data_IF_492383818275
#
_entry.id   IF_492383818275
#
_cell.length_a   1.000
_cell.length_b   1.000
_cell.length_c   1.000
_cell.angle_alpha   90.00
_cell.angle_beta   90.00
_cell.angle_gamma   90.00
#
_symmetry.space_group_name_H-M   'P 1'
#
loop_
_entity.id
_entity.type
_entity.pdbx_description
1 polymer ?
#
# COMPACT_ATOMS: atom_id res chain seq x y z
N UNK A 1 -8.21 2.15 -12.40
CA UNK A 1 -9.28 1.56 -11.77
C UNK A 1 -9.93 2.06 -10.23
N UNK A 2 -8.66 2.08 -9.44
CA UNK A 2 -8.64 2.71 -8.13
C UNK A 2 -9.22 4.30 -7.85
N UNK A 3 -8.85 5.39 -8.46
CA UNK A 3 -9.65 6.15 -9.33
C UNK A 3 -11.47 6.24 -9.54
N UNK A 4 -12.16 5.19 -9.75
CA UNK A 4 -13.45 5.00 -9.96
C UNK A 4 -13.98 4.56 -8.47
N UNK A 5 -13.72 3.86 -8.51
CA UNK A 5 -13.75 3.21 -7.12
C UNK A 5 -14.12 4.13 -5.67
N UNK A 6 -13.02 4.72 -5.76
CA UNK A 6 -12.43 5.95 -4.48
C UNK A 6 -13.80 6.96 -4.11
N UNK A 7 -14.36 7.25 -5.61
CA UNK A 7 -15.15 8.03 -5.99
C UNK A 7 -16.34 7.44 -5.80
N UNK A 8 -16.59 7.63 -4.45
CA UNK A 8 -18.54 7.43 -3.93
C UNK A 8 -19.02 8.88 -3.91
N UNK A 9 -17.69 10.05 -4.01
CA UNK A 9 -18.16 10.93 -3.86
C UNK A 9 -17.52 11.73 -5.84
N UNK A 10 -18.13 11.52 -6.99
CA UNK A 10 -17.83 11.71 -7.83
C UNK A 10 -17.14 13.10 -8.18
N UNK A 11 -16.41 13.72 -7.12
CA UNK A 11 -15.82 14.42 -7.50
C UNK A 11 -14.38 14.54 -6.69
N UNK A 12 -14.06 13.61 -6.15
CA UNK A 12 -12.67 13.23 -5.45
C UNK A 12 -11.67 12.53 -6.39
N UNK A 13 -10.38 13.13 -7.41
CA UNK A 13 -9.71 13.17 -8.38
C UNK A 13 -8.21 13.07 -7.67
N UNK A 14 -8.11 13.35 -6.92
CA UNK A 14 -6.19 13.83 -6.80
C UNK A 14 -5.97 12.41 -5.31
N UNK A 15 -4.72 11.87 -5.60
CA UNK A 15 -4.01 10.94 -4.97
C UNK A 15 -3.03 11.40 -4.02
N UNK A 16 -3.17 11.16 -3.46
CA UNK A 16 -1.18 11.95 -2.25
C UNK A 16 -0.43 10.14 -2.69
N UNK A 17 1.15 10.05 -2.75
CA UNK A 17 1.95 9.25 -2.97
C UNK A 17 2.87 9.74 -1.90
N UNK A 18 3.63 8.93 -1.09
CA UNK A 18 4.81 9.37 -0.98
C UNK A 18 6.36 9.52 -2.16
N UNK A 19 7.19 10.61 -1.86
CA UNK A 19 8.08 10.52 -2.35
C UNK A 19 9.02 9.63 -1.92
N UNK A 20 10.03 9.00 -2.94
CA UNK A 20 10.46 7.75 -2.83
C UNK A 20 9.97 6.77 -2.61
N UNK A 21 8.50 6.13 -2.92
CA UNK A 21 7.54 5.38 -2.59
C UNK A 21 7.69 4.70 -4.14
N UNK A 22 7.61 3.40 -3.97
CA UNK A 22 7.58 2.77 -5.06
C UNK A 22 6.25 1.60 -4.92
N UNK A 23 5.33 1.60 -6.31
CA UNK A 23 3.70 1.15 -6.11
C UNK A 23 4.36 0.30 -7.71
N UNK A 24 4.47 0.01 -8.37
CA UNK A 24 5.07 -0.83 -9.20
C UNK A 24 5.43 0.04 -10.35
N UNK A 25 5.49 -0.82 -12.20
CA UNK A 25 5.56 -0.57 -13.12
C UNK A 25 4.35 -0.46 -14.09
N UNK A 26 3.24 -0.59 -14.07
CA UNK A 26 2.11 -0.44 -14.19
C UNK A 26 1.73 0.84 -14.55
N UNK A 27 0.93 1.62 -15.82
CA UNK A 27 1.10 3.00 -15.33
C UNK A 27 0.24 3.90 -14.90
N UNK A 28 -0.99 2.99 -14.18
CA UNK A 28 -1.34 3.36 -12.80
C UNK A 28 -0.59 3.80 -11.27
N UNK A 29 0.40 2.49 -10.86
CA UNK A 29 1.25 1.93 -10.24
C UNK A 29 2.50 2.72 -10.58
N UNK A 30 2.78 3.06 -11.44
CA UNK A 30 4.07 4.01 -12.35
C UNK A 30 3.49 5.32 -11.55
N UNK A 31 2.58 6.19 -11.96
CA UNK A 31 2.10 7.38 -11.48
C UNK A 31 1.85 7.72 -10.24
N UNK A 32 1.81 6.51 -9.20
CA UNK A 32 2.25 6.84 -7.58
C UNK A 32 3.83 6.65 -7.10
N UNK A 33 4.38 5.98 -8.07
CA UNK A 33 5.57 5.93 -7.66
C UNK A 33 6.23 7.27 -7.05
N UNK A 34 6.67 7.73 -6.21
CA UNK A 34 7.35 8.50 -6.24
C UNK A 34 8.90 9.17 -5.95
N UNK A 35 9.47 8.43 -7.11
CA UNK A 35 10.62 7.89 -7.86
C UNK A 35 10.72 9.07 -9.38
N UNK A 36 11.09 10.43 -8.86
CA UNK A 36 11.67 10.62 -10.79
C UNK A 36 11.99 9.99 -11.34
N UNK A 37 12.87 9.47 -11.70
CA UNK A 37 14.12 8.43 -12.52
C UNK A 37 13.47 7.70 -13.16
N UNK A 38 12.08 6.98 -12.37
CA UNK A 38 11.38 5.56 -12.31
C UNK A 38 10.48 6.21 -13.64
N UNK A 39 9.90 7.15 -13.31
CA UNK A 39 8.49 7.44 -14.56
C UNK A 39 8.45 8.37 -14.58
N UNK A 40 9.56 9.55 -14.76
CA UNK A 40 9.73 10.43 -16.03
C UNK A 40 10.13 10.26 -17.81
N UNK A 41 11.27 8.53 -17.46
CA UNK A 41 10.97 8.35 -18.93
C UNK A 41 9.72 7.90 -19.54
N UNK A 42 8.66 8.19 -19.10
CA UNK A 42 7.58 7.14 -19.09
C UNK A 42 5.89 8.10 -19.17
N UNK A 43 6.52 9.13 -19.27
CA UNK A 43 5.56 10.32 -19.12
C UNK A 43 4.50 10.24 -20.86
N UNK A 44 3.97 10.80 -20.82
CA UNK A 44 2.51 11.71 -20.14
C UNK A 44 2.33 10.01 -18.87
N UNK A 45 1.71 10.55 -17.41
CA UNK A 45 1.50 9.41 -16.59
C UNK A 45 0.29 9.89 -16.78
N UNK A 46 -0.70 8.91 -15.33
CA UNK A 46 -1.90 9.29 -15.34
C UNK A 46 -1.78 10.71 -14.30
N UNK A 47 -2.65 11.47 -14.53
CA UNK A 47 -3.04 12.80 -13.79
C UNK A 47 -3.49 12.71 -12.47
N UNK A 48 -3.09 13.38 -11.48
CA UNK A 48 -3.70 13.11 -10.31
C UNK A 48 -3.48 12.88 -9.08
N UNK A 49 -1.93 12.76 -9.35
CA UNK A 49 -0.69 12.50 -8.42
C UNK A 49 -0.17 13.68 -7.77
N UNK A 50 -0.04 13.27 -6.57
CA UNK A 50 0.79 14.52 -6.22
C UNK A 50 1.96 13.90 -4.73
N UNK A 51 3.05 14.45 -4.12
CA UNK A 51 3.64 13.38 -3.91
C UNK A 51 4.22 14.35 -2.63
N UNK A 52 4.13 13.65 -1.32
CA UNK A 52 4.30 14.67 -0.12
C UNK A 52 5.32 13.80 0.49
N UNK A 53 6.23 14.53 1.19
CA UNK A 53 7.64 14.03 2.01
C UNK A 53 7.40 12.76 3.25
N UNK A 54 8.03 11.91 2.46
CA UNK A 54 7.76 10.60 3.65
C UNK A 54 8.03 10.81 5.12
N UNK A 55 6.87 10.43 6.13
CA UNK A 55 6.62 10.83 7.57
C UNK A 55 6.59 12.19 7.92
N UNK A 56 6.21 13.23 6.93
CA UNK A 56 5.65 14.67 7.30
C UNK A 56 4.43 14.86 7.23
N UNK A 57 3.58 14.55 8.09
CA UNK A 57 2.58 14.48 8.48
C UNK A 57 1.71 16.51 8.19
N UNK A 58 2.60 17.21 8.39
CA UNK A 58 2.42 18.42 8.33
C UNK A 58 2.75 18.64 6.53
N UNK A 59 3.54 18.43 5.41
CA UNK A 59 3.34 18.45 4.27
C UNK A 59 2.15 17.40 3.86
N UNK A 60 1.71 16.59 4.43
CA UNK A 60 0.25 15.52 4.09
C UNK A 60 -0.99 16.35 4.02
N UNK A 61 -1.01 17.10 5.53
CA UNK A 61 -2.51 18.37 5.46
C UNK A 61 -2.08 19.72 4.60
N UNK A 62 -0.69 19.79 4.46
CA UNK A 62 -0.71 21.24 3.68
C UNK A 62 -1.29 20.63 1.66
N UNK A 63 -1.37 19.91 1.20
CA UNK A 63 -1.95 19.17 0.28
C UNK A 63 -3.21 18.91 0.38
N UNK A 64 -3.26 18.35 1.25
CA UNK A 64 -4.92 17.78 1.37
C UNK A 64 -5.63 19.20 1.89
N UNK A 65 -5.47 19.98 2.45
CA UNK A 65 -6.31 21.76 2.33
C UNK A 65 -5.62 22.19 0.99
N UNK A 66 -4.80 21.78 0.32
CA UNK A 66 -4.76 22.81 -1.34
C UNK A 66 -6.13 21.77 -2.28
N UNK A 67 -6.23 21.03 -1.70
CA UNK A 67 -6.85 20.13 -2.63
C UNK A 67 -8.38 20.05 -2.28
N UNK A 68 -8.87 20.76 -0.91
CA UNK A 68 -9.83 21.32 -0.65
C UNK A 68 -10.88 20.12 -0.86
N UNK A 69 -10.98 18.64 -0.33
CA UNK A 69 -12.35 17.83 -0.32
C UNK A 69 -12.22 17.09 -1.90
N UNK A 70 -11.11 17.20 -2.74
CA UNK A 70 -10.93 16.70 -3.89
C UNK A 70 -9.98 15.11 -3.77
N UNK A 71 -9.24 15.30 -2.85
CA UNK A 71 -8.15 13.67 -2.62
C UNK A 71 -9.21 13.31 -2.09
N UNK A 72 -8.82 12.14 -3.29
CA UNK A 72 -9.51 10.33 -3.21
C UNK A 72 -8.78 9.44 -1.81
N UNK A 73 -7.64 9.42 -2.27
CA UNK A 73 -6.65 8.51 -1.60
C UNK A 73 -5.46 8.96 -0.94
N UNK A 74 -4.74 8.47 0.19
CA UNK A 74 -3.49 8.83 0.18
C UNK A 74 -2.55 7.33 0.10
N UNK A 75 -1.55 6.98 -0.49
CA UNK A 75 -0.82 5.66 -0.96
C UNK A 75 0.94 5.87 0.51
N UNK A 76 0.47 4.72 0.71
CA UNK A 76 2.21 4.65 1.84
C UNK A 76 2.60 3.64 1.60
N UNK A 77 4.11 3.23 1.73
CA UNK A 77 4.42 1.83 2.00
C UNK A 77 4.72 2.10 3.77
N UNK A 78 4.48 1.38 5.31
CA UNK A 78 4.74 1.15 6.09
C UNK A 78 6.15 1.76 6.20
N UNK A 79 6.67 1.17 5.45
CA UNK A 79 8.43 0.88 5.40
C UNK A 79 8.72 0.62 3.89
N UNK A 80 9.46 1.87 2.94
CA UNK A 80 9.91 2.34 1.89
C UNK A 80 10.83 1.23 1.67
N UNK A 81 10.89 -0.10 1.36
CA UNK A 81 11.94 -1.01 0.45
C UNK A 81 13.00 -0.27 -0.38
N UNK A 82 12.71 0.79 -1.27
CA UNK A 82 13.60 0.47 -2.69
C UNK A 82 14.27 1.91 -2.65
N UNK A 83 14.64 2.14 -1.03
CA UNK A 83 15.10 3.30 -0.94
C UNK A 83 16.25 3.72 0.22
N UNK A 84 16.47 1.74 0.78
CA UNK A 84 17.13 1.79 1.69
C UNK A 84 16.49 1.41 3.33
N UNK A 85 15.21 0.57 2.92
CA UNK A 85 14.87 -0.14 4.03
C UNK A 85 14.38 1.45 4.72
N UNK A 86 13.68 2.35 4.88
CA UNK A 86 13.08 3.31 5.50
C UNK A 86 11.77 3.22 6.53
N UNK A 87 11.95 2.98 7.70
CA UNK A 87 10.12 2.82 8.21
C UNK A 87 9.82 3.68 8.29
N UNK A 88 8.46 4.31 8.26
CA UNK A 88 8.14 5.40 8.97
C UNK A 88 7.55 5.84 10.03
N UNK A 89 7.70 7.40 10.30
CA UNK A 89 8.19 7.89 12.13
C UNK A 89 7.08 7.22 13.09
N UNK A 90 7.38 6.96 13.89
CA UNK A 90 6.37 6.75 15.09
C UNK A 90 5.40 7.55 15.19
N UNK A 91 3.74 7.00 15.42
CA UNK A 91 2.63 8.08 15.30
C UNK A 91 2.38 8.22 13.35
N UNK A 92 3.04 8.26 12.52
CA UNK A 92 3.00 8.56 11.23
C UNK A 92 1.46 8.39 10.72
N UNK A 93 1.53 6.93 10.80
CA UNK A 93 0.54 5.90 10.38
C UNK A 93 -0.58 6.18 10.98
N UNK A 94 -0.86 6.70 12.36
CA UNK A 94 -1.91 6.91 13.19
C UNK A 94 -2.38 8.29 12.59
N UNK A 95 -1.51 9.28 12.28
CA UNK A 95 -1.89 10.75 12.08
C UNK A 95 -2.58 10.64 10.62
N UNK A 96 -2.34 9.92 10.03
CA UNK A 96 -2.33 10.10 8.28
C UNK A 96 -4.07 9.16 8.69
N UNK A 97 -4.09 7.80 9.67
CA UNK A 97 -5.98 7.50 9.51
C UNK A 97 -6.36 8.48 10.08
N UNK A 98 -6.10 9.25 10.97
CA UNK A 98 -6.73 10.39 11.77
C UNK A 98 -7.14 11.77 10.71
N UNK A 99 -6.02 11.66 9.46
CA UNK A 99 -6.53 12.69 8.69
C UNK A 99 -7.31 12.36 7.89
N UNK A 100 -7.23 10.99 7.53
CA UNK A 100 -7.98 10.23 6.46
C UNK A 100 -9.71 10.10 6.65
N UNK A 101 -9.98 9.71 8.27
CA UNK A 101 -11.15 9.84 8.69
C UNK A 101 -11.65 11.20 8.79
N UNK A 102 -10.79 12.30 9.18
CA UNK A 102 -11.61 13.13 9.56
C UNK A 102 -12.05 14.53 7.95
N UNK A 103 -11.50 13.87 6.61
CA UNK A 103 -11.49 14.26 5.07
C UNK A 103 -12.54 13.36 4.54
N UNK A 104 -12.45 12.11 4.88
CA UNK A 104 -13.45 10.95 4.72
C UNK A 104 -12.69 10.51 3.08
N UNK A 105 -11.15 10.83 3.69
CA UNK A 105 -10.09 10.11 2.30
C UNK A 105 -10.13 8.70 2.37
N UNK A 106 -9.64 7.75 1.72
CA UNK A 106 -9.17 6.16 1.93
C UNK A 106 -7.67 6.40 2.01
N UNK A 107 -7.34 5.80 3.37
CA UNK A 107 -5.71 5.38 3.23
C UNK A 107 -5.53 4.27 3.28
N UNK A 108 -4.93 3.88 1.81
CA UNK A 108 -4.12 2.72 1.03
C UNK A 108 -2.62 2.91 1.59
N UNK A 109 -2.90 1.32 2.03
CA UNK A 109 -1.57 0.80 2.50
C UNK A 109 -0.72 -0.03 2.35
N UNK A 110 0.77 -0.44 1.05
CA UNK A 110 1.33 -0.75 0.58
C UNK A 110 2.35 -1.98 1.00
N UNK A 111 1.67 -3.29 1.25
CA UNK A 111 2.65 -4.32 2.04
C UNK A 111 3.24 -5.19 0.68
N UNK A 112 3.31 -5.01 -0.19
CA UNK A 112 3.72 -6.09 -1.52
C UNK A 112 5.32 -6.41 -0.85
N UNK A 113 5.94 -5.53 -0.08
CA UNK A 113 7.39 -5.75 0.41
C UNK A 113 7.09 -6.23 1.40
N UNK A 114 6.55 -5.28 2.70
CA UNK A 114 6.70 -5.61 4.16
C UNK A 114 5.54 -6.55 4.77
N UNK A 115 4.24 -6.82 3.69
CA UNK A 115 3.41 -8.31 4.65
C UNK A 115 3.90 -9.74 4.23
N UNK A 116 2.58 -10.32 4.66
CA UNK A 116 3.41 -11.85 4.36
C UNK A 116 4.43 -12.25 4.96
N UNK A 117 4.53 -11.60 6.48
CA UNK A 117 5.32 -12.23 8.00
C UNK A 117 6.34 -11.24 7.64
N UNK A 118 6.81 -10.51 6.37
CA UNK A 118 8.37 -10.50 6.67
C UNK A 118 8.68 -9.65 7.80
N UNK A 119 8.15 -8.57 8.38
CA UNK A 119 8.37 -8.09 9.37
C UNK A 119 8.55 -8.61 10.93
N UNK A 120 7.84 -9.92 10.83
CA UNK A 120 7.37 -10.79 12.00
C UNK A 120 5.80 -10.16 12.43
N UNK A 121 4.62 -9.66 11.26
CA UNK A 121 3.85 -9.56 11.23
C UNK A 121 3.18 -9.59 10.30
N UNK A 122 2.07 -10.65 10.10
CA UNK A 122 1.09 -10.97 9.00
C UNK A 122 1.54 -9.40 7.95
N UNK A 123 1.09 -8.33 8.61
CA UNK A 123 1.51 -7.49 7.99
C UNK A 123 1.68 -5.95 8.69
N UNK A 124 2.44 -5.51 8.15
CA UNK A 124 3.66 -4.00 8.78
C UNK A 124 2.51 -3.26 9.86
N UNK A 125 1.67 -2.71 9.18
CA UNK A 125 1.07 -1.81 9.38
C UNK A 125 -0.09 -2.14 10.81
N UNK A 126 0.01 -3.22 11.28
CA UNK A 126 -0.55 -4.39 12.21
C UNK A 126 0.03 -3.58 13.49
N UNK A 127 1.28 -2.90 13.54
CA UNK A 127 2.44 -2.79 14.50
C UNK A 127 1.61 -1.40 15.29
N UNK A 128 1.45 -0.71 14.28
CA UNK A 128 1.08 0.64 14.41
C UNK A 128 -0.86 0.99 14.92
N UNK A 129 -1.51 -0.42 14.87
CA UNK A 129 -2.61 -0.65 15.26
C UNK A 129 -3.76 0.14 14.40
N UNK A 130 -3.09 0.77 13.19
CA UNK A 130 -4.41 1.49 12.27
C UNK A 130 -5.10 0.24 11.62
N UNK A 131 -6.66 0.45 11.33
CA UNK A 131 -6.59 0.02 10.06
C UNK A 131 -6.84 0.53 8.53
N UNK A 132 -6.33 0.33 7.79
CA UNK A 132 -6.54 1.18 6.69
C UNK A 132 -7.95 0.48 5.85
N UNK A 133 -8.27 1.46 4.68
CA UNK A 133 -9.45 1.26 3.61
C UNK A 133 -8.77 0.03 2.59
N UNK A 134 -7.88 0.03 2.40
CA UNK A 134 -7.14 -0.71 1.22
C UNK A 134 -5.94 -1.03 1.34
N UNK A 135 -5.71 -2.35 1.61
CA UNK A 135 -4.23 -3.26 1.71
C UNK A 135 -3.58 -3.69 0.15
N UNK A 136 -2.35 -3.41 -0.20
CA UNK A 136 -2.15 -3.82 -1.58
C UNK A 136 -0.93 -5.34 -1.21
N UNK A 137 -0.76 -6.33 -1.60
CA UNK A 137 -0.19 -7.56 -1.14
C UNK A 137 0.79 -8.10 -2.69
N UNK A 138 1.85 -8.84 -2.36
CA UNK A 138 2.06 -9.55 -3.40
C UNK A 138 3.22 -9.88 -2.95
N UNK A 139 4.70 -10.56 -4.23
CA UNK A 139 6.08 -10.81 -3.86
C UNK A 139 5.85 -12.21 -2.84
N UNK A 140 5.68 -12.09 -1.73
CA UNK A 140 6.20 -13.49 -0.79
C UNK A 140 4.56 -14.16 -0.78
N UNK A 141 3.52 -13.50 -1.82
CA UNK A 141 2.42 -14.37 -1.14
C UNK A 141 2.38 -15.75 -1.56
N UNK A 142 2.89 -16.11 -3.00
CA UNK A 142 2.18 -17.12 -3.22
C UNK A 142 3.90 -17.89 -3.94
N UNK A 143 5.01 -17.50 -2.53
CA UNK A 143 6.26 -18.33 -2.85
C UNK A 143 7.34 -18.32 -3.82
N UNK A 144 6.79 -17.40 -5.05
CA UNK A 144 7.46 -17.32 -6.11
C UNK A 144 6.70 -17.27 -7.29
N UNK A 145 5.46 -17.71 -7.11
CA UNK A 145 4.43 -17.35 -8.28
C UNK A 145 3.79 -16.09 -8.48
N UNK A 146 4.01 -15.63 -9.69
CA UNK A 146 3.28 -14.25 -9.90
C UNK A 146 1.63 -14.06 -9.74
N UNK A 147 1.57 -13.06 -8.41
CA UNK A 147 0.20 -13.02 -7.62
C UNK A 147 0.14 -11.82 -7.15
N UNK A 148 -0.68 -10.93 -7.05
CA UNK A 148 -1.22 -10.07 -6.27
C UNK A 148 -2.60 -10.04 -5.98
N UNK A 149 -2.69 -9.30 -4.64
CA UNK A 149 -3.86 -8.82 -3.88
C UNK A 149 -4.32 -7.53 -3.46
N UNK A 150 -5.53 -7.35 -3.41
CA UNK A 150 -5.97 -6.27 -3.03
C UNK A 150 -7.23 -6.82 -1.78
N UNK A 151 -6.94 -5.95 -0.88
CA UNK A 151 -7.63 -6.48 0.39
C UNK A 151 -8.66 -5.27 0.77
N UNK A 152 -9.67 -4.90 1.06
CA UNK A 152 -10.17 -4.12 1.42
C UNK A 152 -11.35 -3.96 2.21
N UNK A 153 -11.51 -2.91 3.04
CA UNK A 153 -12.77 -3.07 4.30
C UNK A 153 -14.16 -3.10 3.12
N UNK A 154 -15.02 -3.30 4.20
CA UNK A 154 -16.33 -3.95 3.65
C UNK A 154 -16.88 -2.38 2.67
N UNK A 155 -16.91 -1.44 3.17
CA UNK A 155 -17.03 -0.16 2.54
C UNK A 155 -16.64 0.22 1.42
N UNK A 156 -15.29 0.21 1.13
CA UNK A 156 -14.91 0.19 0.26
C UNK A 156 -15.09 -0.92 -1.24
N UNK A 157 -14.85 -2.06 -0.50
CA UNK A 157 -15.47 -3.41 -0.90
C UNK A 157 -16.42 -3.12 -2.06
N UNK A 158 -17.53 -2.63 -1.58
CA UNK A 158 -18.76 -2.46 -1.89
C UNK A 158 -18.65 -1.51 -3.24
N UNK A 159 -17.90 -0.96 -3.70
CA UNK A 159 -17.74 0.00 -4.47
C UNK A 159 -16.96 -0.87 -5.86
N UNK A 160 -16.49 -1.94 -5.70
CA UNK A 160 -15.95 -3.03 -6.60
C UNK A 160 -16.79 -3.84 -7.23
N UNK A 161 -17.88 -3.67 -8.45
CA UNK A 161 -19.16 -4.03 -9.10
C UNK A 161 -18.62 -5.55 -9.84
N UNK A 162 -19.16 -6.14 -9.89
CA UNK A 162 -19.12 -7.35 -11.31
C UNK A 162 -18.81 -6.15 -12.55
N UNK A 163 -17.35 -6.45 -13.34
CA UNK A 163 -17.64 -5.81 -14.46
C UNK A 163 -16.41 -4.68 -14.77
N UNK A 164 -15.86 -4.23 -13.52
CA UNK A 164 -15.59 -2.56 -13.46
C UNK A 164 -13.99 -3.20 -13.36
N UNK A 165 -13.70 -4.57 -12.95
CA UNK A 165 -12.02 -4.90 -13.41
C UNK A 165 -12.04 -6.48 -13.84
N UNK A 166 -11.10 -6.46 -14.42
CA UNK A 166 -10.56 -7.53 -15.43
C UNK A 166 -9.07 -8.01 -15.49
N UNK A 167 -8.76 -9.17 -16.03
CA UNK A 167 -7.44 -9.47 -15.92
C UNK A 167 -7.45 -11.21 -16.51
N UNK A 168 -6.46 -11.39 -17.34
CA UNK A 168 -6.79 -12.89 -18.19
C UNK A 168 -5.87 -13.43 -17.39
N UNK A 169 -4.94 -13.79 -16.53
CA UNK A 169 -4.17 -14.40 -15.45
C UNK A 169 -4.70 -14.55 -13.57
N UNK A 170 -5.22 -12.97 -13.73
CA UNK A 170 -5.44 -12.81 -12.00
C UNK A 170 -6.65 -14.26 -11.36
N UNK A 171 -6.16 -14.21 -10.45
CA UNK A 171 -6.89 -15.61 -9.75
C UNK A 171 -6.96 -17.22 -10.26
N UNK A 172 -5.86 -16.86 -11.44
CA UNK A 172 -5.69 -18.48 -11.33
C UNK A 172 -5.53 -19.54 -10.70
N UNK A 173 -5.66 -20.98 -10.98
CA UNK A 173 -5.50 -22.03 -9.74
C UNK A 173 -4.26 -21.99 -9.48
N UNK A 174 -3.49 -22.46 -9.70
CA UNK A 174 -1.94 -22.85 -9.49
C UNK A 174 -1.22 -21.94 -8.66
N UNK A 175 -1.14 -20.29 -9.11
CA UNK A 175 -0.88 -19.24 -8.19
C UNK A 175 -2.04 -18.94 -6.98
N UNK A 176 -3.24 -19.13 -6.68
CA UNK A 176 -4.18 -19.39 -5.84
C UNK A 176 -3.49 -20.55 -5.26
N UNK A 177 -3.19 -21.56 -5.45
CA UNK A 177 -2.82 -23.14 -4.56
C UNK A 177 -1.31 -22.75 -3.95
N UNK A 178 -0.53 -21.62 -4.64
CA UNK A 178 0.51 -21.59 -3.99
C UNK A 178 0.47 -20.62 -3.05
N UNK A 179 -0.21 -19.56 -3.21
CA UNK A 179 -0.70 -18.84 -2.12
C UNK A 179 -1.42 -19.00 -1.09
N UNK A 180 -2.51 -20.13 -0.83
CA UNK A 180 -3.14 -20.81 0.08
C UNK A 180 -1.76 -21.47 0.88
N UNK A 181 -1.13 -22.42 0.44
CA UNK A 181 0.09 -23.56 0.73
C UNK A 181 0.80 -22.10 1.57
N UNK A 182 0.75 -20.93 0.95
CA UNK A 182 1.92 -19.99 1.59
C UNK A 182 1.39 -18.99 2.96
N UNK A 183 0.05 -19.20 2.60
CA UNK A 183 -0.93 -18.45 3.90
C UNK A 183 -1.01 -19.91 5.37
N UNK A 184 -1.47 -20.76 4.47
CA UNK A 184 -1.20 -22.14 5.40
C UNK A 184 -0.07 -22.39 6.65
N UNK A 185 1.28 -21.39 6.35
CA UNK A 185 2.75 -21.94 6.97
C UNK A 185 2.71 -20.33 7.14
N UNK A 186 2.25 -18.93 6.94
CA UNK A 186 2.87 -17.82 7.79
C UNK A 186 1.68 -17.77 9.05
N UNK A 187 1.92 -19.00 9.75
CA UNK A 187 0.92 -17.86 10.93
C UNK A 187 1.59 -17.56 11.75
N UNK A 188 1.13 -16.93 13.12
CA UNK A 188 1.90 -16.30 14.09
C UNK A 188 3.08 -16.81 14.99
N UNK A 189 2.94 -18.16 14.72
CA UNK A 189 4.14 -18.82 15.06
C UNK A 189 5.71 -18.41 14.30
N UNK A 190 4.97 -18.96 12.98
CA UNK A 190 6.11 -18.29 11.81
C UNK A 190 6.66 -16.27 12.12
N UNK A 191 5.96 -15.76 12.35
CA UNK A 191 5.83 -14.07 12.21
C UNK A 191 6.87 -14.39 13.86
N UNK A 192 6.41 -14.94 14.91
CA UNK A 192 7.32 -14.96 16.41
C UNK A 192 8.69 -15.18 15.63
N UNK A 193 9.03 -16.19 15.05
CA UNK A 193 10.59 -16.40 14.60
C UNK A 193 10.90 -15.92 13.62
N UNK A 194 10.35 -15.47 12.72
CA UNK A 194 10.74 -13.88 12.08
C UNK A 194 11.42 -13.00 12.84
N UNK A 195 10.28 -12.44 13.90
CA UNK A 195 11.16 -11.32 14.79
C UNK A 195 12.48 -11.94 15.28
N UNK A 196 12.46 -12.87 15.87
CA UNK A 196 13.61 -13.72 16.83
C UNK A 196 15.07 -13.57 15.60
N UNK A 197 14.75 -14.22 14.75
CA UNK A 197 16.35 -13.99 13.79
C UNK A 197 16.22 -12.44 13.31
N UNK A 198 15.35 -11.90 13.07
CA UNK A 198 15.57 -10.76 12.76
C UNK A 198 16.13 -9.68 13.59
N UNK A 199 16.00 -10.30 15.13
CA UNK A 199 16.71 -9.56 16.10
C UNK A 199 18.33 -10.51 16.18
N UNK A 200 18.35 -11.25 16.20
CA UNK A 200 19.73 -12.13 15.98
C UNK A 200 20.74 -11.01 14.81
N UNK A 201 19.64 -11.09 13.82
CA UNK A 201 20.90 -10.46 12.58
C UNK A 201 21.21 -9.02 13.01
N UNK A 202 20.05 -8.15 13.58
CA UNK A 202 21.06 -6.75 14.19
C UNK A 202 21.65 -6.66 15.80
N UNK A 203 21.79 -7.70 16.53
CA UNK A 203 22.62 -7.66 17.67
C UNK A 203 23.86 -8.53 17.82
N UNK A 204 24.01 -9.46 16.06
CA UNK A 204 25.47 -10.20 15.82
C UNK A 204 26.46 -9.03 16.03
N UNK A 205 27.94 -9.36 16.50
CA UNK A 205 28.99 -8.18 16.21
C UNK A 205 29.67 -8.32 14.42
#
# INVERSE_FOLDING_TARGET
PLYSSAASDVYKRQVLAAENGFHGRTMGALSLTGQPGKREPFAPLVPGVEYYAYGDIGHVRELVDKHAGDVAAIFMEPIQGEVGVIPAPEGFLNDVRALCDEHGILMVVDEVQTGVGRTGDFFAFTQSGVQPDIVTMAKGLAGGMPIGAVVANAKTAALFTPGAHGTTFGGNPIACAAANAVLDIVDDAFCVAVKEKGCLLYTSP
#
